data_IF_714197327610
#
_entry.id   IF_714197327610
#
_cell.length_a   1.000
_cell.length_b   1.000
_cell.length_c   1.000
_cell.angle_alpha   90.00
_cell.angle_beta   90.00
_cell.angle_gamma   90.00
#
_symmetry.space_group_name_H-M   'P 1'
#
loop_
_entity.id
_entity.type
_entity.pdbx_description
1 polymer ?
#
# COMPACT_ATOMS: atom_id res chain seq x y z
N UNK A 1 7.74 -17.26 17.70
CA UNK A 1 6.98 -17.36 17.87
C UNK A 1 5.98 -15.77 17.18
N UNK A 2 6.14 -14.51 17.58
CA UNK A 2 5.66 -13.78 17.27
C UNK A 2 5.94 -13.11 15.87
N UNK A 3 6.67 -13.39 15.01
CA UNK A 3 7.31 -12.64 13.45
C UNK A 3 6.05 -13.24 12.76
N UNK A 4 6.05 -14.44 12.29
CA UNK A 4 5.44 -15.54 11.37
C UNK A 4 4.09 -14.75 11.18
N UNK A 5 3.38 -14.49 12.63
CA UNK A 5 1.77 -13.76 13.17
C UNK A 5 1.97 -12.16 12.73
N UNK A 6 3.36 -10.99 12.75
CA UNK A 6 3.26 -10.02 12.50
C UNK A 6 3.60 -9.65 10.89
N UNK A 7 4.42 -10.63 10.27
CA UNK A 7 4.14 -10.75 8.65
C UNK A 7 2.73 -11.02 8.17
N UNK A 8 2.58 -12.81 8.77
CA UNK A 8 1.48 -12.84 7.94
C UNK A 8 0.32 -11.93 8.32
N UNK A 9 0.32 -11.24 9.67
CA UNK A 9 -0.96 -10.59 9.82
C UNK A 9 -1.12 -9.21 9.61
N UNK A 10 0.05 -8.68 8.90
CA UNK A 10 0.01 -7.06 7.89
C UNK A 10 0.28 -7.50 6.69
N UNK A 11 0.13 -9.07 6.01
CA UNK A 11 -0.16 -9.42 5.04
C UNK A 11 -1.39 -8.21 4.50
N UNK A 12 -0.98 -7.45 3.84
CA UNK A 12 -2.20 -6.17 3.18
C UNK A 12 -3.14 -7.25 2.58
N UNK A 13 -2.89 -8.23 2.28
CA UNK A 13 -3.80 -9.70 1.60
C UNK A 13 -5.64 -9.30 2.27
N UNK A 14 -5.32 -9.42 3.82
CA UNK A 14 -6.79 -9.26 4.30
C UNK A 14 -7.51 -8.07 4.05
N UNK A 15 -6.35 -6.89 4.35
CA UNK A 15 -6.68 -5.29 4.41
C UNK A 15 -7.40 -5.08 2.74
N UNK A 16 -6.78 -5.68 1.59
CA UNK A 16 -6.71 -5.78 -0.06
C UNK A 16 -8.04 -6.48 -0.26
N UNK A 17 -8.07 -7.35 -0.10
CA UNK A 17 -9.52 -8.66 0.25
C UNK A 17 -10.09 -7.82 0.46
N UNK A 18 -11.02 -7.33 2.06
CA UNK A 18 -11.52 -6.33 2.26
C UNK A 18 -11.90 -5.03 1.63
N UNK A 19 -10.97 -4.30 1.06
CA UNK A 19 -10.97 -2.93 -0.20
C UNK A 19 -11.49 -3.41 -1.16
N UNK A 20 -10.69 -4.70 -2.26
CA UNK A 20 -11.18 -5.33 -3.07
C UNK A 20 -12.88 -5.45 -3.10
N UNK A 21 -13.43 -6.00 -1.94
CA UNK A 21 -14.65 -6.09 -1.61
C UNK A 21 -15.78 -4.68 -1.48
N UNK A 22 -14.68 -4.06 -0.82
CA UNK A 22 -15.50 -2.84 -0.15
C UNK A 22 -15.18 -2.03 -1.89
N UNK A 23 -14.83 -2.15 -2.70
CA UNK A 23 -14.76 -1.21 -4.13
C UNK A 23 -15.78 -2.34 -4.99
N UNK A 24 -15.81 -3.58 -4.68
CA UNK A 24 -17.14 -4.18 -5.39
C UNK A 24 -18.42 -3.69 -5.35
N UNK A 25 -18.39 -3.85 -3.98
CA UNK A 25 -19.46 -3.00 -3.35
C UNK A 25 -20.07 -1.06 -4.14
N UNK A 26 -18.03 -0.99 -4.13
CA UNK A 26 -19.34 0.58 -4.49
C UNK A 26 -19.45 0.50 -5.70
N UNK A 27 -18.75 0.00 -6.36
CA UNK A 27 -18.79 -0.39 -7.89
C UNK A 27 -20.80 -1.04 -8.40
N UNK A 28 -20.84 -1.66 -7.53
CA UNK A 28 -22.54 -2.29 -7.38
C UNK A 28 -23.53 -1.62 -7.22
N UNK A 29 -23.40 -0.53 -6.40
CA UNK A 29 -23.92 0.52 -6.05
C UNK A 29 -24.07 1.83 -6.63
N UNK A 30 -22.38 2.00 -7.66
CA UNK A 30 -22.59 2.85 -8.66
C UNK A 30 -23.60 2.16 -10.10
N UNK A 31 -22.80 1.34 -10.19
CA UNK A 31 -24.01 0.13 -11.41
C UNK A 31 -26.03 0.31 -11.27
N UNK A 32 -26.11 0.00 -9.99
CA UNK A 32 -27.78 0.54 -9.58
C UNK A 32 -28.09 1.48 -9.79
N UNK A 33 -27.65 2.76 -9.53
CA UNK A 33 -27.89 4.01 -9.44
C UNK A 33 -28.11 4.42 -10.64
N UNK A 34 -27.21 4.16 -11.84
CA UNK A 34 -27.01 4.32 -13.09
C UNK A 34 -28.21 3.83 -14.06
N UNK A 35 -28.35 2.41 -13.18
CA UNK A 35 -29.95 1.97 -13.87
C UNK A 35 -31.18 2.57 -13.40
N UNK A 36 -31.17 2.81 -11.86
CA UNK A 36 -32.45 3.72 -11.41
C UNK A 36 -32.34 4.95 -12.33
N UNK A 37 -31.62 5.87 -12.59
CA UNK A 37 -31.18 7.21 -13.55
C UNK A 37 -31.90 7.10 -14.72
N UNK A 38 -31.53 5.90 -15.54
CA UNK A 38 -31.80 5.35 -17.29
C UNK A 38 -33.37 4.91 -17.11
N UNK A 39 -34.06 4.59 -15.76
CA UNK A 39 -35.70 4.01 -15.27
C UNK A 39 -36.23 5.17 -15.64
N UNK A 40 -36.11 6.22 -14.51
CA UNK A 40 -36.42 7.95 -14.49
C UNK A 40 -36.21 8.42 -15.34
N UNK A 41 -35.45 8.45 -16.57
CA UNK A 41 -34.78 8.89 -17.32
C UNK A 41 -36.34 8.62 -18.88
N UNK A 42 -36.21 7.35 -18.57
CA UNK A 42 -37.32 6.55 -19.45
C UNK A 42 -38.30 7.39 -19.17
N UNK A 43 -38.82 7.36 -17.68
CA UNK A 43 -40.64 7.64 -17.37
C UNK A 43 -40.56 9.08 -17.67
N UNK A 44 -39.30 9.67 -17.53
CA UNK A 44 -39.88 11.51 -17.57
C UNK A 44 -39.70 11.55 -19.29
N UNK A 45 -39.01 10.91 -20.34
CA UNK A 45 -39.02 10.91 -21.34
C UNK A 45 -40.34 10.44 -22.04
N UNK A 46 -41.44 9.41 -21.45
CA UNK A 46 -42.69 9.15 -21.35
C UNK A 46 -43.59 10.27 -21.45
N UNK A 47 -43.37 10.44 -20.39
CA UNK A 47 -44.22 11.78 -19.66
C UNK A 47 -44.28 13.26 -20.50
N UNK A 48 -42.76 13.46 -21.43
CA UNK A 48 -43.18 14.37 -21.94
C UNK A 48 -43.66 14.21 -23.26
N UNK A 49 -43.38 13.02 -23.86
CA UNK A 49 -44.13 12.32 -25.50
C UNK A 49 -45.88 12.37 -25.53
N UNK A 50 -46.59 12.19 -23.93
CA UNK A 50 -47.74 12.39 -23.05
C UNK A 50 -48.11 13.87 -23.37
N UNK A 51 -47.33 14.59 -22.88
CA UNK A 51 -47.64 15.97 -22.63
C UNK A 51 -47.97 16.64 -23.80
N UNK A 52 -46.96 16.45 -24.95
CA UNK A 52 -46.77 16.54 -26.24
C UNK A 52 -48.37 16.31 -26.93
N UNK A 53 -48.39 15.04 -26.75
CA UNK A 53 -49.52 14.53 -27.54
C UNK A 53 -51.02 15.28 -27.05
N UNK A 54 -51.31 15.47 -25.69
CA UNK A 54 -52.16 16.26 -25.24
C UNK A 54 -52.29 17.73 -25.69
N UNK A 55 -51.16 18.58 -25.60
CA UNK A 55 -50.75 20.18 -26.23
C UNK A 55 -51.11 19.73 -27.82
N UNK A 56 -50.83 18.77 -28.57
CA UNK A 56 -51.20 18.56 -29.81
C UNK A 56 -52.68 18.15 -30.15
N UNK A 57 -53.58 17.78 -29.07
CA UNK A 57 -54.81 17.91 -29.41
C UNK A 57 -55.67 19.23 -28.93
N UNK A 58 -54.82 20.33 -27.88
CA UNK A 58 -55.54 21.23 -27.58
C UNK A 58 -55.09 23.03 -27.82
N UNK A 59 -54.03 22.77 -28.38
CA UNK A 59 -53.68 24.49 -29.10
C UNK A 59 -53.51 24.22 -30.61
N UNK A 60 -53.77 24.65 -31.34
CA UNK A 60 -52.45 25.49 -32.37
C UNK A 60 -52.26 26.55 -32.26
N UNK A 61 -50.58 26.88 -32.42
CA UNK A 61 -49.82 27.99 -31.93
C UNK A 61 -48.99 27.73 -30.62
N UNK A 62 -47.63 27.61 -30.73
CA UNK A 62 -46.65 28.86 -30.59
C UNK A 62 -45.77 27.74 -30.29
N UNK A 63 -44.49 28.30 -31.09
CA UNK A 63 -43.03 27.42 -31.05
C UNK A 63 -42.34 27.88 -29.70
N UNK A 64 -42.06 27.97 -28.86
CA UNK A 64 -41.10 28.42 -27.87
C UNK A 64 -39.83 27.56 -27.71
N UNK A 65 -38.74 28.39 -27.75
CA UNK A 65 -37.54 27.99 -28.18
C UNK A 65 -36.94 27.89 -26.66
N UNK A 66 -36.81 27.10 -26.10
CA UNK A 66 -36.16 26.71 -24.46
C UNK A 66 -35.53 25.34 -24.88
N UNK A 67 -34.02 25.33 -25.07
CA UNK A 67 -33.17 24.22 -25.22
C UNK A 67 -32.86 24.58 -24.03
N UNK A 68 -33.94 23.39 -23.18
CA UNK A 68 -33.59 22.44 -21.94
C UNK A 68 -32.04 22.03 -21.77
N UNK A 69 -31.06 22.14 -21.09
CA UNK A 69 -29.87 22.03 -21.03
C UNK A 69 -29.70 20.74 -21.06
N UNK A 70 -29.24 19.68 -21.62
CA UNK A 70 -29.27 17.92 -22.05
C UNK A 70 -28.78 17.83 -20.74
N UNK A 71 -29.51 16.81 -20.02
CA UNK A 71 -29.78 16.12 -18.57
C UNK A 71 -28.42 14.94 -18.29
N UNK A 72 -27.86 15.07 -19.27
CA UNK A 72 -26.88 13.95 -19.61
C UNK A 72 -25.38 14.42 -18.77
N UNK A 73 -25.67 15.21 -17.52
CA UNK A 73 -24.62 15.82 -16.73
C UNK A 73 -24.56 15.25 -15.40
N UNK A 74 -25.22 14.26 -15.30
CA UNK A 74 -25.88 14.01 -13.51
C UNK A 74 -24.89 12.35 -13.62
N UNK A 75 -24.02 12.17 -14.35
CA UNK A 75 -23.17 11.30 -14.11
C UNK A 75 -21.61 12.20 -13.68
N UNK A 76 -21.23 12.12 -12.12
CA UNK A 76 -19.90 12.78 -11.80
C UNK A 76 -19.15 12.25 -12.50
N UNK A 77 -18.30 13.09 -13.26
CA UNK A 77 -16.86 13.01 -14.29
C UNK A 77 -15.96 12.54 -13.66
N UNK A 78 -15.19 11.64 -14.44
CA UNK A 78 -14.18 11.31 -13.17
C UNK A 78 -13.17 12.04 -12.77
N UNK A 79 -13.14 13.05 -13.00
CA UNK A 79 -12.33 14.07 -12.37
C UNK A 79 -12.87 14.22 -10.83
N UNK A 80 -14.15 14.32 -11.09
CA UNK A 80 -14.83 14.78 -9.74
C UNK A 80 -14.99 13.25 -8.85
N UNK A 81 -15.12 12.38 -9.03
CA UNK A 81 -15.07 11.17 -8.35
C UNK A 81 -13.80 10.91 -8.08
N UNK A 82 -12.46 10.83 -8.72
CA UNK A 82 -11.04 10.96 -8.25
C UNK A 82 -11.23 12.30 -7.48
N UNK A 83 -11.04 13.88 -7.23
CA UNK A 83 -11.79 14.35 -6.28
C UNK A 83 -11.60 14.18 -5.22
N UNK A 84 -13.17 12.59 -4.81
CA UNK A 84 -13.41 12.67 -3.83
C UNK A 84 -13.03 11.62 -3.22
N UNK A 85 -11.56 11.02 -3.69
CA UNK A 85 -10.46 10.20 -3.14
C UNK A 85 -10.03 10.46 -2.09
N UNK A 86 -9.36 9.47 -1.25
CA UNK A 86 -8.85 10.44 -0.19
C UNK A 86 -6.77 11.22 -1.12
N UNK A 87 -6.93 11.88 -0.56
CA UNK A 87 -5.21 11.96 -1.03
C UNK A 87 -4.61 10.82 -0.25
N UNK A 88 -3.09 11.22 -0.96
CA UNK A 88 -1.83 9.67 -0.73
C UNK A 88 -1.54 10.17 0.50
N UNK A 89 -1.74 9.99 1.82
CA UNK A 89 -0.84 10.54 2.90
C UNK A 89 0.99 10.20 2.87
N UNK A 90 1.25 10.40 3.82
CA UNK A 90 2.72 11.03 3.65
C UNK A 90 3.71 9.91 3.39
N UNK A 91 4.62 9.85 3.14
CA UNK A 91 5.57 8.12 3.04
C UNK A 91 6.24 7.51 3.88
N UNK A 92 6.19 8.17 4.94
CA UNK A 92 6.42 7.95 6.60
C UNK A 92 5.95 6.35 6.66
N UNK A 93 4.96 5.91 6.85
CA UNK A 93 4.60 4.60 7.40
C UNK A 93 4.67 3.79 5.98
N UNK A 94 5.08 3.78 5.13
CA UNK A 94 5.14 2.84 3.97
C UNK A 94 6.98 2.92 3.87
N UNK A 95 7.71 3.97 4.40
CA UNK A 95 9.19 3.09 4.45
C UNK A 95 9.27 2.46 5.95
N UNK A 96 8.80 3.25 7.01
CA UNK A 96 8.89 2.61 8.15
C UNK A 96 8.74 1.18 7.88
N UNK A 97 6.98 0.65 7.35
CA UNK A 97 6.90 -1.10 7.46
C UNK A 97 8.22 -1.62 6.40
N UNK A 98 9.24 -1.14 5.53
CA UNK A 98 10.19 -1.18 4.66
C UNK A 98 11.27 -1.65 5.67
N UNK A 99 11.51 -0.37 6.60
CA UNK A 99 12.69 -0.63 7.81
C UNK A 99 12.33 -1.85 9.02
N UNK A 100 11.96 -1.67 9.26
CA UNK A 100 11.27 -2.79 10.26
C UNK A 100 11.37 -3.94 9.60
N UNK A 101 11.45 -3.90 8.52
CA UNK A 101 11.45 -5.44 7.89
C UNK A 101 12.32 -6.08 7.60
N UNK A 102 13.14 -4.66 7.29
CA UNK A 102 14.55 -5.40 6.69
C UNK A 102 15.39 -5.38 8.57
N UNK A 103 15.19 -4.65 9.08
CA UNK A 103 15.44 -4.95 10.71
C UNK A 103 15.65 -6.52 11.24
N UNK A 104 14.34 -6.81 11.14
CA UNK A 104 13.92 -8.69 11.41
C UNK A 104 14.86 -9.11 10.77
N UNK A 105 15.74 -8.66 9.60
CA UNK A 105 16.03 -9.83 8.89
C UNK A 105 17.71 -9.58 9.34
N UNK A 106 17.99 -8.79 9.54
CA UNK A 106 19.32 -8.23 9.76
C UNK A 106 19.49 -8.93 11.15
N UNK A 107 18.84 -8.60 12.18
CA UNK A 107 19.32 -8.89 13.51
C UNK A 107 18.98 -10.02 13.78
N UNK A 108 17.74 -11.34 13.15
CA UNK A 108 17.81 -12.44 13.07
C UNK A 108 18.35 -13.38 12.01
N UNK A 109 19.09 -12.98 11.34
CA UNK A 109 19.76 -13.73 10.57
C UNK A 109 20.81 -15.00 11.00
N UNK A 110 21.17 -14.70 12.25
CA UNK A 110 22.29 -16.05 13.05
C UNK A 110 21.09 -16.91 13.75
N UNK A 111 19.31 -16.52 13.88
CA UNK A 111 18.77 -17.00 14.78
C UNK A 111 17.87 -17.90 13.48
N UNK A 112 17.47 -17.31 12.79
CA UNK A 112 16.61 -17.82 11.61
C UNK A 112 16.55 -17.47 10.17
N UNK A 113 17.69 -18.38 9.67
CA UNK A 113 18.15 -18.19 8.37
C UNK A 113 16.86 -18.23 6.94
N UNK A 114 15.89 -18.40 7.34
CA UNK A 114 14.92 -18.46 6.73
C UNK A 114 13.94 -17.31 6.33
N UNK A 115 14.36 -16.21 7.16
CA UNK A 115 13.63 -14.84 7.43
C UNK A 115 13.53 -13.87 6.02
N UNK A 116 15.04 -14.17 5.55
CA UNK A 116 14.91 -13.40 4.17
C UNK A 116 14.04 -14.39 3.55
N UNK A 117 13.54 -15.78 3.15
CA UNK A 117 12.80 -16.01 2.12
C UNK A 117 10.84 -15.64 1.99
N UNK A 118 10.62 -15.70 3.89
CA UNK A 118 9.36 -15.10 4.20
C UNK A 118 9.24 -13.24 3.30
N UNK A 119 10.53 -12.93 3.93
CA UNK A 119 10.44 -11.33 3.77
C UNK A 119 10.20 -11.37 2.31
N UNK A 120 11.01 -12.00 1.33
CA UNK A 120 11.23 -11.72 0.03
C UNK A 120 9.43 -12.06 -0.22
N UNK A 121 8.76 -13.09 -0.13
CA UNK A 121 7.67 -13.34 -0.47
C UNK A 121 6.42 -12.34 0.14
N UNK A 122 6.50 -11.73 0.92
CA UNK A 122 5.66 -10.66 1.80
C UNK A 122 5.91 -9.69 0.70
N UNK A 123 7.61 -8.89 0.44
CA UNK A 123 7.71 -7.64 -0.57
C UNK A 123 7.18 -8.18 -2.24
N UNK A 124 6.64 -9.22 -2.61
CA UNK A 124 5.97 -9.71 -3.64
C UNK A 124 5.49 -9.16 -3.58
N UNK A 125 4.09 -9.61 -2.72
CA UNK A 125 3.20 -8.94 -2.49
C UNK A 125 2.36 -7.56 -2.08
N UNK A 126 3.56 -7.52 -1.08
CA UNK A 126 3.51 -5.78 -1.18
C UNK A 126 3.50 -4.85 -1.86
N UNK A 127 4.08 -4.98 -3.04
CA UNK A 127 4.37 -4.80 -4.56
C UNK A 127 3.57 -4.29 -5.23
N UNK A 128 2.49 -5.24 -5.11
CA UNK A 128 0.76 -5.57 -5.97
C UNK A 128 0.10 -4.62 -5.25
N UNK A 129 0.19 -4.82 -3.69
CA UNK A 129 -0.58 -4.16 -2.78
C UNK A 129 -0.48 -2.64 -2.77
N UNK A 130 0.45 -2.33 -2.74
CA UNK A 130 0.73 -0.94 -3.00
C UNK A 130 0.65 0.16 -4.56
N UNK A 131 0.65 -0.61 -5.33
CA UNK A 131 0.45 -0.64 -6.65
C UNK A 131 -1.12 -0.34 -6.68
N UNK A 132 -1.93 -1.20 -6.05
CA UNK A 132 -3.09 -0.93 -6.04
C UNK A 132 -3.68 -0.16 -4.94
N UNK A 133 -2.50 0.32 -4.35
CA UNK A 133 -3.00 1.69 -2.90
C UNK A 133 -3.03 2.97 -4.14
N UNK A 134 -1.80 3.06 -5.13
CA UNK A 134 -1.70 3.93 -5.72
C UNK A 134 -2.89 4.36 -6.61
N UNK A 135 -3.39 3.09 -7.38
CA UNK A 135 -4.24 3.11 -8.50
C UNK A 135 -5.39 3.19 -8.56
N UNK A 136 -6.13 2.78 -7.57
CA UNK A 136 -7.07 2.66 -6.80
C UNK A 136 -8.21 3.13 -5.88
N UNK A 137 -7.57 3.29 -4.91
CA UNK A 137 -7.78 3.51 -3.59
C UNK A 137 -7.75 5.46 -3.65
N UNK A 138 -6.19 6.03 -3.83
CA UNK A 138 -5.99 7.71 -3.66
C UNK A 138 -5.97 8.35 -4.59
N UNK A 139 -6.48 9.65 -4.70
CA UNK A 139 -6.01 10.51 -5.70
C UNK A 139 -4.84 10.31 -6.26
N UNK A 140 -4.17 10.28 -7.38
CA UNK A 140 -2.69 10.55 -8.11
C UNK A 140 -2.17 11.58 -7.31
N UNK A 141 -1.17 11.15 -6.55
CA UNK A 141 -0.09 12.02 -6.09
C UNK A 141 1.13 13.19 -7.06
N UNK A 142 1.15 14.43 -7.01
CA UNK A 142 1.82 15.07 -7.51
C UNK A 142 3.05 14.90 -7.80
N UNK A 143 4.05 14.46 -9.10
CA UNK A 143 5.30 13.81 -8.64
C UNK A 143 6.05 15.20 -8.36
N UNK A 144 7.02 14.61 -6.89
CA UNK A 144 8.05 14.78 -6.51
C UNK A 144 9.18 14.48 -7.01
N UNK A 145 10.46 15.66 -7.40
CA UNK A 145 11.59 14.94 -7.93
C UNK A 145 12.22 15.17 -6.33
N UNK A 146 13.10 13.80 -5.99
CA UNK A 146 13.85 13.48 -4.89
C UNK A 146 15.28 13.21 -5.23
N UNK A 147 16.28 13.19 -4.68
CA UNK A 147 17.90 13.01 -5.11
C UNK A 147 17.55 11.54 -4.68
N UNK A 148 17.41 11.72 -3.31
CA UNK A 148 17.65 10.69 -2.12
C UNK A 148 16.56 9.81 -1.66
N UNK A 149 16.79 8.48 -1.20
CA UNK A 149 15.66 8.45 0.16
C UNK A 149 15.62 9.32 1.25
N UNK A 150 16.07 9.70 1.27
CA UNK A 150 16.37 10.52 2.65
C UNK A 150 17.25 9.98 3.87
N UNK A 151 16.45 10.28 5.27
CA UNK A 151 16.98 10.02 6.47
C UNK A 151 17.03 8.50 6.37
N UNK A 152 16.15 7.70 5.83
CA UNK A 152 15.71 6.47 5.87
C UNK A 152 17.05 5.50 5.42
N UNK A 153 18.08 6.16 4.39
CA UNK A 153 19.20 5.98 4.42
C UNK A 153 20.02 5.72 5.12
N UNK A 154 20.27 6.62 6.30
CA UNK A 154 21.29 6.60 7.49
C UNK A 154 20.62 5.67 8.29
N UNK A 155 19.27 5.63 8.51
CA UNK A 155 18.83 5.05 9.59
C UNK A 155 19.04 3.40 9.50
N UNK A 156 19.23 3.09 8.22
CA UNK A 156 19.41 1.67 7.58
C UNK A 156 20.84 1.30 7.96
N UNK A 157 21.62 2.58 7.46
CA UNK A 157 23.29 2.04 7.56
C UNK A 157 23.49 2.42 9.11
N UNK A 158 23.15 2.59 9.97
CA UNK A 158 23.09 2.58 11.81
C UNK A 158 22.18 1.24 12.36
N UNK A 159 21.42 0.68 11.71
CA UNK A 159 20.88 -0.82 11.98
C UNK A 159 22.12 -1.61 11.27
N UNK A 160 22.37 -1.66 10.37
CA UNK A 160 23.17 -2.40 10.05
C UNK A 160 24.30 -2.92 10.96
N UNK A 161 25.16 -1.87 11.23
CA UNK A 161 25.70 -1.52 12.32
C UNK A 161 25.79 -2.20 13.60
N UNK A 162 24.28 -1.76 13.89
CA UNK A 162 23.70 -2.57 15.30
C UNK A 162 23.38 -4.14 15.20
N UNK A 163 23.49 -4.53 13.60
CA UNK A 163 22.75 -6.19 13.50
C UNK A 163 24.51 -6.50 13.80
N UNK A 164 25.42 -6.12 13.27
CA UNK A 164 26.77 -6.82 13.50
C UNK A 164 26.72 -7.16 15.18
N UNK A 165 26.84 -6.14 15.78
CA UNK A 165 27.08 -6.45 17.61
C UNK A 165 26.50 -7.51 18.04
N UNK A 166 24.73 -7.48 17.33
CA UNK A 166 23.56 -8.03 18.31
C UNK A 166 24.26 -9.66 17.54
N UNK A 167 24.16 -9.75 16.15
CA UNK A 167 24.49 -11.25 15.86
C UNK A 167 26.23 -11.90 16.11
N UNK A 168 26.86 -10.77 16.59
CA UNK A 168 28.40 -11.48 17.55
C UNK A 168 27.93 -11.52 18.84
N UNK A 169 26.97 -11.36 19.42
CA UNK A 169 26.84 -11.42 20.54
C UNK A 169 25.58 -12.54 20.35
N UNK A 170 25.00 -12.90 19.93
CA UNK A 170 24.26 -14.83 19.69
C UNK A 170 25.04 -15.53 19.15
N UNK A 171 26.18 -15.15 17.84
CA UNK A 171 27.26 -16.35 17.86
C UNK A 171 28.02 -16.72 19.16
N UNK A 172 28.31 -15.50 20.10
CA UNK A 172 29.13 -16.08 21.50
C UNK A 172 28.23 -16.76 22.37
N UNK A 173 27.22 -16.60 22.62
CA UNK A 173 26.32 -16.98 23.37
C UNK A 173 25.60 -18.66 23.03
N UNK A 174 25.55 -19.16 21.96
CA UNK A 174 25.82 -20.59 21.57
C UNK A 174 26.79 -21.25 21.51
N UNK A 175 28.50 -20.60 21.66
CA UNK A 175 29.46 -21.45 22.46
C UNK A 175 30.34 -22.18 21.14
N UNK A 176 29.47 -21.78 20.30
CA UNK A 176 30.53 -22.44 19.02
C UNK A 176 32.05 -21.86 19.34
N UNK A 177 31.76 -20.73 19.59
CA UNK A 177 33.55 -19.82 19.53
C UNK A 177 34.44 -20.57 20.76
N UNK A 178 33.54 -20.61 21.80
CA UNK A 178 34.03 -21.12 23.00
C UNK A 178 34.47 -22.59 23.11
N UNK A 179 34.41 -22.91 22.21
CA UNK A 179 34.63 -25.24 21.61
C UNK A 179 36.28 -24.91 20.78
N UNK A 180 36.21 -23.54 20.14
CA UNK A 180 37.38 -23.16 19.58
C UNK A 180 38.87 -22.65 20.47
N UNK A 181 38.22 -21.35 21.08
CA UNK A 181 39.15 -20.83 22.05
C UNK A 181 38.55 -20.69 23.32
N UNK A 182 38.71 -22.08 24.39
CA UNK A 182 38.44 -22.35 25.46
C UNK A 182 38.90 -21.61 26.38
N UNK A 183 40.22 -20.53 26.24
CA UNK A 183 40.45 -19.87 27.30
C UNK A 183 40.58 -18.41 27.36
N UNK A 184 39.74 -17.87 26.02
CA UNK A 184 39.15 -16.12 25.75
C UNK A 184 38.12 -15.86 26.95
N UNK A 185 38.37 -14.69 27.75
CA UNK A 185 36.85 -13.94 28.31
C UNK A 185 35.85 -13.89 27.15
N UNK A 186 34.74 -13.94 27.75
CA UNK A 186 33.33 -13.47 27.08
C UNK A 186 33.63 -12.35 26.23
N UNK A 187 33.86 -11.13 26.66
CA UNK A 187 34.20 -10.01 26.57
C UNK A 187 35.25 -9.79 25.21
N UNK A 188 36.36 -10.54 25.67
CA UNK A 188 36.84 -10.86 24.69
C UNK A 188 37.11 -11.49 23.34
N UNK A 189 35.74 -12.17 23.45
CA UNK A 189 35.28 -13.65 22.42
C UNK A 189 34.19 -12.34 21.68
N UNK A 190 33.47 -11.63 22.00
CA UNK A 190 32.94 -10.72 20.98
C UNK A 190 33.51 -9.86 20.73
N UNK A 191 34.36 -9.29 20.93
CA UNK A 191 35.41 -8.02 20.90
C UNK A 191 36.09 -8.81 19.57
N UNK A 192 36.93 -10.03 19.69
CA UNK A 192 37.18 -10.48 18.23
C UNK A 192 36.58 -10.80 17.00
N UNK A 193 35.20 -11.05 17.32
CA UNK A 193 34.49 -11.52 16.66
C UNK A 193 33.60 -10.03 15.65
N UNK A 194 33.58 -8.91 16.64
CA UNK A 194 33.34 -7.91 15.96
C UNK A 194 34.24 -7.39 15.21
N UNK A 195 35.44 -7.40 15.34
CA UNK A 195 36.42 -7.10 15.09
C UNK A 195 36.59 -7.76 13.40
N UNK A 196 36.68 -9.27 13.61
CA UNK A 196 36.39 -10.19 12.45
C UNK A 196 35.36 -9.85 11.38
N UNK A 197 34.38 -9.62 11.89
CA UNK A 197 33.33 -9.22 11.01
C UNK A 197 32.95 -8.14 10.29
N UNK A 198 33.64 -6.67 10.57
CA UNK A 198 34.42 -5.55 10.26
C UNK A 198 35.33 -5.79 9.59
N UNK A 199 36.75 -6.67 9.54
CA UNK A 199 37.78 -6.90 8.73
C UNK A 199 37.24 -7.20 7.58
N UNK A 200 35.93 -7.89 7.73
CA UNK A 200 35.44 -8.46 6.75
C UNK A 200 35.02 -7.92 5.71
N UNK A 201 33.75 -6.85 6.70
CA UNK A 201 33.10 -6.01 5.42
C UNK A 201 33.68 -5.19 5.06
N UNK A 202 34.77 -4.62 5.71
CA UNK A 202 35.48 -3.73 4.96
C UNK A 202 36.18 -3.79 3.81
N UNK A 203 37.02 -5.60 3.65
CA UNK A 203 37.42 -6.04 2.23
C UNK A 203 36.10 -6.15 0.88
N UNK A 204 35.18 -6.17 1.36
CA UNK A 204 34.52 -5.83 0.21
C UNK A 204 33.77 -4.81 0.02
#
# INVERSE_FOLDING_TARGET
>A
EAIIPYIVSNTRLSVLIQLSKKEQIRYAERKDLNNKLKIILEQWNNSKQIKTINNISTTYSFISHDSIPNFETLSLSQAEIECLQPKWPDLYEDYLEIVIQFGYIIFLSTLFPLAAFFSLLSNIIEIRADAFKLCMICQRPFSQRVKDIGHWQKIMEYMVIAAIIVNCIFCSIRGVFRRMLPDLPFAAEIFLLVCIEVCISFKF
#
